data_IF_777107830022
#
_entry.id   IF_777107830022
#
_cell.length_a   1.000
_cell.length_b   1.000
_cell.length_c   1.000
_cell.angle_alpha   90.00
_cell.angle_beta   90.00
_cell.angle_gamma   90.00
#
_symmetry.space_group_name_H-M   'P 1'
#
loop_
_entity.id
_entity.type
_entity.pdbx_description
1 polymer ?
#
# COMPACT_ATOMS: atom_id res chain seq x y z
N UNK A 1 64.79 47.46 15.09
CA UNK A 1 65.23 48.43 15.94
C UNK A 1 64.39 48.70 16.97
N UNK A 2 63.86 47.51 18.16
CA UNK A 2 63.60 48.01 19.46
C UNK A 2 62.86 48.84 19.75
N UNK A 3 61.99 48.30 20.76
CA UNK A 3 61.09 48.25 21.76
C UNK A 3 61.87 49.46 22.96
N UNK A 4 61.08 50.33 23.48
CA UNK A 4 60.62 49.78 24.82
C UNK A 4 58.85 51.13 25.21
N UNK A 5 58.26 50.05 25.77
CA UNK A 5 57.23 50.15 27.50
C UNK A 5 57.07 51.66 27.95
N UNK A 6 55.82 51.37 28.24
CA UNK A 6 55.16 51.49 29.39
C UNK A 6 53.67 52.37 29.66
N UNK A 7 52.83 51.16 29.73
CA UNK A 7 52.43 51.12 31.00
C UNK A 7 51.30 52.45 31.52
N UNK A 8 50.13 52.01 31.58
CA UNK A 8 49.08 52.28 32.75
C UNK A 8 47.92 51.11 32.78
N UNK A 9 48.07 50.17 34.26
CA UNK A 9 47.28 49.53 34.93
C UNK A 9 45.79 50.47 35.51
N UNK A 10 44.55 49.26 34.88
CA UNK A 10 43.82 49.87 36.34
C UNK A 10 42.85 48.32 35.94
N UNK A 11 42.88 47.77 37.14
CA UNK A 11 42.04 46.10 37.37
C UNK A 11 40.95 46.08 37.88
N UNK A 12 40.34 45.17 38.07
CA UNK A 12 39.08 44.92 38.81
C UNK A 12 38.06 44.45 37.63
N UNK A 13 37.63 43.09 38.00
CA UNK A 13 37.50 42.31 38.26
C UNK A 13 36.41 41.06 38.32
N UNK A 14 36.34 39.98 38.38
CA UNK A 14 35.64 39.04 39.14
C UNK A 14 35.43 37.72 37.67
N UNK A 15 36.15 37.04 37.54
CA UNK A 15 35.60 35.60 37.30
C UNK A 15 34.39 35.26 37.65
N UNK A 16 33.53 34.52 36.63
CA UNK A 16 32.24 33.69 36.68
C UNK A 16 32.67 32.37 36.03
N UNK A 17 32.71 31.37 36.33
CA UNK A 17 32.97 30.21 35.52
C UNK A 17 31.89 30.16 34.82
N UNK A 18 32.27 28.77 33.50
CA UNK A 18 31.16 28.03 32.93
C UNK A 18 29.84 27.34 33.43
N UNK A 19 29.30 27.35 32.64
CA UNK A 19 27.88 26.74 32.24
C UNK A 19 27.71 26.42 30.75
N UNK A 20 28.45 24.97 29.95
CA UNK A 20 28.12 24.89 28.96
C UNK A 20 26.61 24.28 29.28
N UNK A 21 25.49 24.64 28.46
CA UNK A 21 24.52 23.68 28.15
C UNK A 21 23.97 23.53 26.69
N UNK A 22 24.08 22.77 26.09
CA UNK A 22 23.54 23.08 24.46
C UNK A 22 22.01 23.36 24.36
N UNK A 23 22.33 24.27 23.21
CA UNK A 23 20.66 24.75 23.19
C UNK A 23 19.38 23.28 22.75
N UNK A 24 19.15 22.89 23.78
CA UNK A 24 17.74 21.69 23.28
C UNK A 24 17.10 22.61 22.22
N UNK A 25 17.29 22.37 20.99
CA UNK A 25 16.13 22.27 19.92
C UNK A 25 14.95 21.97 20.77
N UNK A 26 14.28 23.07 21.03
CA UNK A 26 12.42 22.85 21.51
C UNK A 26 12.11 23.01 20.12
N UNK A 27 11.36 20.68 20.24
CA UNK A 27 11.08 20.56 18.57
C UNK A 27 9.73 22.30 18.36
N UNK A 28 9.19 22.63 17.45
CA UNK A 28 8.85 23.48 17.32
C UNK A 28 7.29 23.49 17.77
N UNK A 29 6.52 24.39 18.54
CA UNK A 29 5.29 24.20 19.52
C UNK A 29 4.27 23.88 17.84
N UNK A 30 3.57 22.41 18.43
CA UNK A 30 2.92 21.71 17.36
C UNK A 30 2.01 22.86 16.94
N UNK A 31 1.81 23.13 15.28
CA UNK A 31 1.12 24.33 14.89
C UNK A 31 -0.20 23.46 15.26
N UNK A 32 -0.80 22.81 14.77
CA UNK A 32 -1.69 21.99 15.19
C UNK A 32 -2.57 22.36 16.73
N UNK A 33 -3.66 22.93 16.68
CA UNK A 33 -4.95 23.42 17.62
C UNK A 33 -4.89 21.77 18.34
N UNK A 34 -4.94 21.94 20.26
CA UNK A 34 -5.12 21.01 20.82
C UNK A 34 -6.67 20.35 20.31
N UNK A 35 -7.50 20.96 19.57
CA UNK A 35 -8.84 20.65 19.34
C UNK A 35 -8.67 20.20 18.00
N UNK A 36 -8.11 19.73 17.82
CA UNK A 36 -8.02 20.08 15.58
C UNK A 36 -8.52 18.56 15.56
N UNK A 37 -8.30 17.08 16.30
CA UNK A 37 -9.25 16.21 15.77
C UNK A 37 -10.52 16.66 16.47
N UNK A 38 -11.19 16.87 17.65
CA UNK A 38 -12.52 17.35 17.51
C UNK A 38 -13.18 18.05 16.62
N UNK A 39 -12.83 18.88 15.97
CA UNK A 39 -13.13 20.02 15.34
C UNK A 39 -13.06 19.13 13.78
N UNK A 40 -12.43 18.06 13.32
CA UNK A 40 -12.32 17.41 12.26
C UNK A 40 -13.54 16.55 12.37
N UNK A 41 -13.76 15.96 13.85
CA UNK A 41 -14.91 15.00 13.90
C UNK A 41 -15.76 15.58 14.02
N UNK A 42 -16.30 16.37 14.03
CA UNK A 42 -17.77 17.37 13.94
C UNK A 42 -18.05 17.74 12.64
N UNK A 43 -16.98 17.79 11.44
CA UNK A 43 -17.44 17.76 10.67
C UNK A 43 -18.23 16.38 9.81
N UNK A 44 -17.02 15.00 10.46
CA UNK A 44 -17.40 13.75 9.85
C UNK A 44 -18.69 13.58 10.41
N UNK A 45 -18.88 14.09 11.38
CA UNK A 45 -20.21 13.80 12.09
C UNK A 45 -21.45 14.50 11.46
N UNK A 46 -21.36 16.00 11.30
CA UNK A 46 -22.25 16.76 10.17
C UNK A 46 -22.34 16.21 8.56
N UNK A 47 -21.50 15.67 8.12
CA UNK A 47 -21.61 15.07 6.76
C UNK A 47 -22.52 13.71 6.62
N UNK A 48 -21.93 12.75 7.64
CA UNK A 48 -22.74 11.49 7.92
C UNK A 48 -24.36 12.02 8.61
N UNK A 49 -24.61 12.88 9.22
CA UNK A 49 -25.61 13.52 9.34
C UNK A 49 -26.25 14.14 8.20
N UNK A 50 -25.81 14.40 7.04
CA UNK A 50 -26.22 15.30 5.86
C UNK A 50 -26.57 16.62 6.41
N UNK A 51 -26.15 17.35 7.10
CA UNK A 51 -26.04 18.71 8.12
C UNK A 51 -25.08 19.18 7.07
N UNK A 52 -23.80 18.76 6.43
CA UNK A 52 -22.86 19.11 5.98
C UNK A 52 -22.36 18.65 4.18
N UNK A 53 -22.93 19.13 3.45
CA UNK A 53 -22.71 19.14 1.89
C UNK A 53 -22.05 19.82 1.20
N UNK A 54 -21.13 20.87 1.34
CA UNK A 54 -20.89 21.58 0.48
C UNK A 54 -19.28 20.55 0.56
N UNK A 55 -18.93 20.14 -0.66
CA UNK A 55 -17.51 19.92 -1.22
C UNK A 55 -16.26 20.85 -1.02
N UNK A 56 -16.53 21.98 -0.77
CA UNK A 56 -15.18 22.91 -0.55
C UNK A 56 -15.25 23.10 0.32
N UNK A 57 -16.19 23.27 1.61
CA UNK A 57 -16.01 23.23 3.19
C UNK A 57 -15.16 22.23 3.59
N UNK A 58 -15.70 21.01 2.58
CA UNK A 58 -15.06 19.64 3.34
C UNK A 58 -13.47 19.55 2.87
N UNK A 59 -13.05 19.84 1.71
CA UNK A 59 -12.28 19.76 1.20
C UNK A 59 -11.17 20.63 1.75
N UNK A 60 -11.47 21.88 2.17
CA UNK A 60 -10.62 22.82 2.83
C UNK A 60 -10.51 22.34 4.56
N UNK A 61 -11.41 21.77 4.87
CA UNK A 61 -10.70 21.47 6.29
C UNK A 61 -9.96 20.04 6.36
N UNK A 62 -9.81 19.39 5.62
CA UNK A 62 -8.66 18.45 4.86
C UNK A 62 -7.63 18.97 4.89
N UNK A 63 -7.76 19.91 3.50
CA UNK A 63 -6.19 20.34 3.42
C UNK A 63 -5.37 21.06 4.68
N UNK A 64 -6.68 21.96 5.69
CA UNK A 64 -5.79 23.07 6.58
C UNK A 64 -5.01 21.41 7.74
N UNK A 65 -6.01 20.22 7.83
CA UNK A 65 -5.55 19.14 9.05
C UNK A 65 -4.04 18.86 8.07
N UNK A 66 -4.35 18.84 6.97
CA UNK A 66 -2.72 18.07 6.54
C UNK A 66 -1.35 19.18 6.47
N UNK A 67 -1.92 20.34 6.41
CA UNK A 67 -1.16 21.36 6.26
C UNK A 67 -0.52 21.79 7.98
N UNK A 68 -1.77 21.90 8.72
CA UNK A 68 -1.52 22.84 10.20
C UNK A 68 -1.24 20.89 11.21
N UNK A 69 -1.49 19.79 11.04
CA UNK A 69 -0.95 18.71 11.34
C UNK A 69 -0.58 17.42 11.49
N UNK A 70 0.38 17.66 10.79
CA UNK A 70 0.39 16.78 10.02
C UNK A 70 1.15 15.40 10.90
N UNK A 71 1.90 15.90 12.24
CA UNK A 71 2.48 14.91 12.92
C UNK A 71 1.30 13.94 14.21
N UNK A 72 -0.08 14.20 13.83
CA UNK A 72 -1.32 14.18 14.63
C UNK A 72 -2.24 13.41 13.51
N UNK A 73 -1.92 11.81 13.77
CA UNK A 73 -2.05 10.49 13.06
C UNK A 73 -3.98 10.54 12.57
N UNK A 74 -4.53 10.64 14.27
CA UNK A 74 -5.92 10.48 14.10
C UNK A 74 -6.61 11.62 13.39
N UNK A 75 -6.15 13.19 13.14
CA UNK A 75 -6.58 14.51 12.38
C UNK A 75 -6.05 14.16 11.29
N UNK A 76 -5.29 13.42 10.43
CA UNK A 76 -4.61 12.79 9.25
C UNK A 76 -5.94 11.61 9.20
N UNK A 77 -5.93 10.48 9.79
CA UNK A 77 -7.05 9.69 9.53
C UNK A 77 -8.62 10.27 9.22
N UNK A 78 -9.02 11.31 10.05
CA UNK A 78 -10.25 12.00 9.70
C UNK A 78 -9.84 12.73 8.52
N UNK A 79 -9.02 13.46 8.51
CA UNK A 79 -8.89 14.16 7.07
C UNK A 79 -8.97 13.27 5.82
N UNK A 80 -8.35 12.31 5.71
CA UNK A 80 -8.59 10.87 4.62
C UNK A 80 -10.36 10.62 4.62
N UNK A 81 -11.13 10.69 5.78
CA UNK A 81 -12.15 10.45 5.71
C UNK A 81 -13.28 11.03 5.28
N UNK A 82 -12.74 13.06 5.46
CA UNK A 82 -13.26 13.93 5.14
C UNK A 82 -13.32 13.77 3.46
N UNK A 83 -12.15 13.42 3.14
CA UNK A 83 -11.76 13.41 1.49
C UNK A 83 -12.72 12.13 0.57
N UNK A 84 -12.50 11.03 1.29
CA UNK A 84 -14.00 10.01 1.05
C UNK A 84 -15.00 10.42 0.75
N UNK A 85 -15.89 11.13 1.91
CA UNK A 85 -16.65 11.92 1.20
C UNK A 85 -16.59 13.26 -0.13
N UNK A 86 -15.53 14.09 -0.16
CA UNK A 86 -15.31 14.61 -1.26
C UNK A 86 -15.36 14.06 -2.71
N UNK A 87 -15.28 12.94 -2.60
CA UNK A 87 -14.55 12.39 -4.03
C UNK A 87 -16.28 11.46 -4.42
N UNK A 88 -16.68 11.62 -3.44
CA UNK A 88 -18.34 10.99 -4.26
C UNK A 88 -19.35 12.09 -4.53
N UNK A 89 -19.13 13.45 -4.74
CA UNK A 89 -19.24 15.05 -4.67
C UNK A 89 -19.89 15.15 -6.38
N UNK A 90 -18.31 14.44 -7.10
CA UNK A 90 -18.21 14.95 -8.37
C UNK A 90 -17.82 14.00 -8.99
N UNK A 91 -18.02 13.80 -10.81
CA UNK A 91 -17.54 12.82 -11.59
C UNK A 91 -16.30 14.06 -12.06
N UNK A 92 -16.08 14.67 -11.95
CA UNK A 92 -15.10 15.53 -13.02
C UNK A 92 -13.64 15.00 -12.71
N UNK A 93 -13.09 14.55 -13.36
CA UNK A 93 -12.09 13.35 -13.55
C UNK A 93 -10.76 14.15 -12.59
N UNK A 94 -10.33 15.52 -13.61
CA UNK A 94 -9.50 16.63 -12.65
C UNK A 94 -9.81 17.00 -11.51
N UNK A 95 -11.05 17.48 -11.03
CA UNK A 95 -11.52 17.75 -9.35
C UNK A 95 -10.91 16.11 -8.65
N UNK A 96 -11.38 15.15 -9.31
CA UNK A 96 -11.32 14.06 -8.60
C UNK A 96 -9.42 13.45 -8.71
N UNK A 97 -8.71 13.45 -9.65
CA UNK A 97 -7.42 13.49 -9.06
C UNK A 97 -6.62 14.23 -8.24
N UNK A 98 -7.44 16.00 -8.01
CA UNK A 98 -6.73 16.22 -6.91
C UNK A 98 -7.34 15.85 -5.43
N UNK A 99 -8.77 15.40 -5.53
CA UNK A 99 -9.04 15.20 -4.19
C UNK A 99 -8.26 13.79 -3.64
N UNK A 100 -7.91 13.11 -4.68
CA UNK A 100 -7.27 11.56 -4.84
C UNK A 100 -5.79 12.07 -4.08
N UNK A 101 -4.65 12.58 -4.75
CA UNK A 101 -3.61 13.44 -4.36
C UNK A 101 -3.71 13.46 -3.05
N UNK A 102 -4.90 14.52 -2.13
CA UNK A 102 -4.90 15.04 -0.40
C UNK A 102 -5.35 14.34 -0.05
N UNK A 103 -6.34 13.30 -0.49
CA UNK A 103 -6.46 11.90 0.18
C UNK A 103 -5.48 10.94 0.81
N UNK A 104 -4.49 10.59 -0.44
CA UNK A 104 -3.29 9.69 -0.48
C UNK A 104 -2.37 10.62 0.51
N UNK A 105 -2.32 12.00 0.71
CA UNK A 105 -1.25 12.24 1.83
C UNK A 105 -1.67 12.13 3.18
N UNK A 106 -3.03 12.86 3.07
CA UNK A 106 -3.57 12.46 4.57
C UNK A 106 -3.06 10.87 5.05
N UNK A 107 -3.66 10.16 4.07
CA UNK A 107 -3.36 8.54 4.48
C UNK A 107 -1.96 8.21 5.00
N UNK A 108 -1.16 8.73 3.89
CA UNK A 108 0.42 8.58 3.95
C UNK A 108 0.99 9.20 5.66
N UNK A 109 0.82 10.70 5.73
CA UNK A 109 1.03 10.61 6.84
C UNK A 109 0.20 10.63 8.17
N UNK A 110 -0.48 9.92 8.15
CA UNK A 110 -1.61 9.02 9.26
C UNK A 110 -0.60 7.63 9.73
N UNK A 111 0.08 7.02 8.22
CA UNK A 111 0.87 6.01 8.57
C UNK A 111 2.36 6.41 9.49
N UNK A 112 2.99 7.52 8.31
CA UNK A 112 4.33 8.02 9.45
C UNK A 112 4.06 8.19 11.02
N UNK A 113 2.96 9.43 11.49
CA UNK A 113 2.89 9.79 12.88
C UNK A 113 1.90 8.57 13.22
N UNK A 114 1.68 7.77 12.81
CA UNK A 114 1.13 6.74 13.89
C UNK A 114 2.25 5.63 14.68
N UNK A 115 1.90 5.73 16.04
CA UNK A 115 2.65 4.80 16.62
C UNK A 115 1.90 3.22 17.41
N UNK A 116 2.30 2.01 17.36
CA UNK A 116 1.77 1.42 18.18
C UNK A 116 1.51 1.37 19.78
N UNK A 117 1.91 1.99 20.26
CA UNK A 117 2.09 3.20 21.79
C UNK A 117 0.68 3.88 21.72
N UNK A 118 0.52 4.22 20.83
CA UNK A 118 -0.48 5.51 21.02
C UNK A 118 -2.01 5.13 21.69
N UNK A 119 -2.25 5.75 22.25
CA UNK A 119 -3.62 5.78 22.86
C UNK A 119 -4.94 6.19 21.81
N UNK A 120 -6.20 5.47 21.41
CA UNK A 120 -7.02 6.41 20.67
C UNK A 120 -7.02 7.14 21.32
N UNK A 121 -7.55 8.33 20.30
CA UNK A 121 -8.12 9.56 20.76
C UNK A 121 -9.50 9.59 20.98
N UNK A 122 -9.76 10.01 22.29
CA UNK A 122 -11.27 10.47 22.63
C UNK A 122 -12.15 11.39 22.28
N UNK A 123 -12.57 10.91 21.48
CA UNK A 123 -13.50 12.53 20.80
C UNK A 123 -14.92 12.40 21.21
N UNK A 124 -15.92 13.40 21.46
CA UNK A 124 -16.64 13.77 21.78
C UNK A 124 -17.85 13.71 21.03
N UNK A 125 -19.42 12.96 20.85
CA UNK A 125 -20.31 13.03 20.17
C UNK A 125 -21.28 14.22 20.51
N UNK A 126 -22.07 14.48 19.92
CA UNK A 126 -23.31 15.34 19.90
C UNK A 126 -24.33 15.36 20.85
N UNK A 127 -24.48 14.24 21.22
CA UNK A 127 -25.37 13.82 22.81
C UNK A 127 -24.00 13.61 23.69
N UNK A 128 -23.14 14.67 23.87
CA UNK A 128 -22.06 14.43 24.83
C UNK A 128 -20.86 13.36 25.18
N UNK A 129 -21.59 12.34 24.67
CA UNK A 129 -20.95 10.91 25.28
C UNK A 129 -19.62 10.93 24.30
N UNK A 130 -18.63 9.62 24.87
CA UNK A 130 -17.56 9.66 24.53
C UNK A 130 -17.30 8.36 23.79
N UNK A 131 -16.29 8.83 22.65
CA UNK A 131 -16.46 7.87 21.61
C UNK A 131 -14.43 7.49 21.16
N UNK A 132 -14.07 6.22 21.05
CA UNK A 132 -12.56 6.21 21.08
C UNK A 132 -12.90 6.01 19.71
N UNK A 133 -11.49 6.63 19.49
CA UNK A 133 -11.47 6.87 17.73
C UNK A 133 -9.84 6.30 17.42
N UNK A 134 -10.04 5.23 16.51
CA UNK A 134 -8.73 4.46 16.08
C UNK A 134 -8.55 4.86 14.58
N UNK A 135 -7.27 6.01 14.60
CA UNK A 135 -7.26 6.54 12.67
C UNK A 135 -6.22 5.38 11.90
N UNK A 136 -5.56 4.88 12.99
CA UNK A 136 -4.97 3.75 11.67
C UNK A 136 -6.08 3.19 11.49
N UNK A 137 -6.63 2.74 11.63
CA UNK A 137 -7.70 1.54 11.38
C UNK A 137 -8.68 1.97 10.17
N UNK A 138 -9.30 3.35 10.74
CA UNK A 138 -10.17 4.72 9.76
C UNK A 138 -9.41 4.65 8.08
N UNK A 139 -8.38 4.92 8.57
CA UNK A 139 -6.92 5.67 7.37
C UNK A 139 -6.81 4.45 6.50
N UNK A 140 -6.74 3.42 6.99
CA UNK A 140 -6.75 1.88 6.00
C UNK A 140 -7.84 1.80 5.66
N UNK A 141 -9.53 1.75 5.81
CA UNK A 141 -10.26 1.51 5.49
C UNK A 141 -10.90 2.80 4.23
N UNK A 142 -10.31 3.59 4.46
CA UNK A 142 -10.41 4.78 3.10
C UNK A 142 -9.97 4.51 2.25
N UNK A 143 -8.07 3.76 2.43
CA UNK A 143 -7.49 3.94 1.26
C UNK A 143 -8.36 2.29 0.42
N UNK A 144 -8.45 1.11 1.42
CA UNK A 144 -8.99 0.53 0.62
C UNK A 144 -10.31 0.05 0.05
N UNK A 145 -10.91 0.75 0.48
CA UNK A 145 -12.17 1.29 0.54
C UNK A 145 -13.11 2.09 -0.49
N UNK A 146 -11.91 3.03 -0.19
CA UNK A 146 -12.10 4.12 -1.46
C UNK A 146 -10.83 4.70 -2.40
N UNK A 147 -10.18 5.13 -1.90
CA UNK A 147 -9.09 5.65 -2.59
C UNK A 147 -8.22 4.45 -3.77
N UNK A 148 -8.24 3.28 -3.25
CA UNK A 148 -7.70 2.56 -4.39
C UNK A 148 -8.50 1.86 -5.47
N UNK A 149 -9.93 1.79 -5.01
CA UNK A 149 -10.91 1.61 -6.05
C UNK A 149 -11.22 3.09 -6.52
N UNK A 150 -11.00 3.90 -6.25
CA UNK A 150 -11.09 5.50 -7.18
C UNK A 150 -10.57 5.44 -8.17
N UNK A 151 -9.28 5.32 -7.50
CA UNK A 151 -7.90 5.12 -8.75
C UNK A 151 -8.06 4.51 -9.82
N UNK A 152 -8.64 2.77 -9.83
CA UNK A 152 -9.05 2.14 -10.87
C UNK A 152 -10.02 2.20 -11.44
N UNK A 153 -11.37 2.76 -10.89
CA UNK A 153 -12.51 3.54 -11.46
C UNK A 153 -11.78 4.57 -12.04
N UNK A 154 -11.15 5.53 -12.06
CA UNK A 154 -10.90 7.26 -12.69
C UNK A 154 -9.79 6.59 -13.73
N UNK A 155 -8.55 5.60 -13.83
CA UNK A 155 -7.88 5.22 -14.97
C UNK A 155 -9.20 4.59 -15.82
N UNK A 156 -10.03 3.87 -15.79
CA UNK A 156 -10.91 2.95 -16.64
C UNK A 156 -11.44 4.18 -17.50
N UNK A 157 -11.88 5.16 -16.98
CA UNK A 157 -12.07 6.12 -17.59
C UNK A 157 -11.58 7.25 -18.03
N UNK A 158 -9.91 6.99 -18.52
CA UNK A 158 -8.80 7.62 -19.16
C UNK A 158 -8.30 8.77 -18.28
N UNK A 159 -8.00 9.04 -17.01
CA UNK A 159 -7.39 9.54 -16.39
C UNK A 159 -6.56 8.91 -14.76
N UNK A 160 -5.56 8.35 -15.28
CA UNK A 160 -4.40 7.35 -14.64
C UNK A 160 -3.96 8.31 -13.69
N UNK A 161 -4.31 8.20 -12.24
CA UNK A 161 -3.42 9.17 -10.95
C UNK A 161 -1.81 8.70 -11.29
N UNK A 162 -1.10 9.21 -11.04
CA UNK A 162 0.29 9.30 -10.76
C UNK A 162 0.76 7.66 -9.46
N UNK A 163 -0.27 7.90 -9.12
CA UNK A 163 -0.16 6.77 -7.47
C UNK A 163 0.13 5.05 -7.87
N UNK A 164 -0.64 5.26 -9.37
CA UNK A 164 -1.19 3.52 -10.27
C UNK A 164 -0.08 3.61 -11.43
N UNK A 165 0.24 4.67 -12.00
CA UNK A 165 0.54 5.32 -13.40
C UNK A 165 1.75 4.59 -13.87
N UNK A 166 2.59 4.05 -12.68
CA UNK A 166 4.18 3.12 -13.11
C UNK A 166 5.23 4.31 -13.27
N UNK A 167 4.66 5.71 -12.97
CA UNK A 167 5.95 6.82 -12.37
C UNK A 167 6.65 6.67 -11.24
N UNK A 168 7.66 7.05 -10.97
CA UNK A 168 8.29 6.82 -9.47
C UNK A 168 7.53 7.52 -8.58
N UNK A 169 7.53 7.09 -7.58
CA UNK A 169 6.81 7.40 -6.27
C UNK A 169 8.57 8.29 -5.66
N UNK A 170 8.22 9.53 -5.30
CA UNK A 170 9.07 10.80 -4.83
C UNK A 170 9.34 10.20 -3.21
N UNK A 171 8.70 9.48 -3.02
CA UNK A 171 8.94 8.88 -1.24
C UNK A 171 7.82 7.62 -0.71
N UNK A 172 8.52 6.31 -0.38
CA UNK A 172 7.51 5.45 0.02
C UNK A 172 6.16 6.02 0.92
N UNK A 173 4.62 5.62 0.38
CA UNK A 173 3.81 6.06 1.00
C UNK A 173 3.47 5.46 2.36
N UNK A 174 4.48 4.45 2.82
CA UNK A 174 4.36 3.80 4.05
C UNK A 174 5.70 3.87 4.91
N UNK A 175 4.99 4.00 6.42
CA UNK A 175 5.80 4.04 7.57
C UNK A 175 6.62 2.79 7.61
N UNK A 176 8.14 3.26 8.05
CA UNK A 176 8.81 1.71 8.32
C UNK A 176 8.87 1.48 9.56
N UNK A 177 8.34 1.38 10.22
CA UNK A 177 7.67 0.53 11.55
C UNK A 177 6.35 -0.17 11.52
N UNK A 178 5.82 -0.33 10.40
CA UNK A 178 4.42 -0.76 10.24
C UNK A 178 4.56 -1.27 8.53
N UNK A 179 4.02 -2.55 8.41
CA UNK A 179 3.83 -3.25 7.28
C UNK A 179 1.63 -3.60 7.14
N UNK A 180 1.30 -2.80 7.95
CA UNK A 180 0.12 -3.63 7.73
C UNK A 180 -1.01 -2.95 6.63
N UNK A 181 -0.40 -1.71 6.76
CA UNK A 181 -1.85 -0.65 5.50
C UNK A 181 -0.63 -1.25 4.24
N UNK A 182 0.50 -1.61 3.93
CA UNK A 182 0.67 -2.40 2.95
C UNK A 182 0.20 -3.32 2.77
N UNK A 183 0.12 -4.06 3.59
CA UNK A 183 -0.61 -5.72 3.25
C UNK A 183 -2.14 -5.68 3.24
N UNK A 184 -2.75 -4.71 3.74
CA UNK A 184 -3.98 -4.19 3.17
C UNK A 184 -3.92 -4.22 1.61
N UNK A 185 -3.31 -2.98 1.47
CA UNK A 185 -3.38 -2.39 0.05
C UNK A 185 -2.90 -3.46 -0.72
N UNK A 186 -1.98 -4.41 -0.87
CA UNK A 186 -1.71 -5.69 -2.06
C UNK A 186 -2.63 -6.71 -1.52
N UNK A 187 -3.52 -6.88 -0.17
CA UNK A 187 -4.74 -8.36 -0.17
C UNK A 187 -5.75 -7.54 -1.28
N UNK A 188 -5.98 -6.19 -1.42
CA UNK A 188 -7.22 -5.27 -2.40
C UNK A 188 -6.86 -5.87 -3.64
N UNK A 189 -5.21 -5.41 -4.16
CA UNK A 189 -5.06 -5.92 -5.32
C UNK A 189 -4.84 -7.42 -5.63
N UNK A 190 -4.04 -8.07 -5.14
CA UNK A 190 -4.22 -9.82 -5.23
C UNK A 190 -6.28 -10.17 -5.63
N UNK A 191 -7.22 -9.68 -4.56
CA UNK A 191 -8.40 -9.89 -5.27
C UNK A 191 -9.22 -9.55 -6.00
N UNK A 192 -8.51 -8.49 -6.70
CA UNK A 192 -8.96 -7.71 -7.59
C UNK A 192 -8.59 -8.07 -9.27
N UNK A 193 -7.44 -8.54 -9.13
CA UNK A 193 -6.52 -9.01 -10.13
C UNK A 193 -6.21 -10.73 -10.41
N UNK A 194 -6.60 -11.43 -9.73
CA UNK A 194 -6.75 -12.60 -9.75
C UNK A 194 -7.59 -13.28 -11.51
N UNK A 195 -6.67 -14.03 -12.25
CA UNK A 195 -7.39 -14.69 -13.62
C UNK A 195 -7.38 -13.51 -14.57
N UNK A 196 -6.57 -12.05 -14.10
CA UNK A 196 -7.08 -11.04 -15.34
C UNK A 196 -5.85 -10.30 -15.77
N UNK A 197 -4.89 -11.90 -15.98
CA UNK A 197 -4.31 -11.05 -16.65
C UNK A 197 -4.29 -10.66 -18.35
N UNK A 198 -4.01 -9.16 -18.60
CA UNK A 198 -4.13 -8.62 -20.16
C UNK A 198 -5.40 -7.54 -19.53
N UNK A 199 -5.90 -7.27 -18.15
CA UNK A 199 -6.72 -6.47 -18.10
C UNK A 199 -6.45 -5.29 -17.65
N UNK A 200 -6.91 -4.07 -17.77
CA UNK A 200 -5.53 -2.78 -17.78
C UNK A 200 -5.58 -2.86 -16.22
N UNK A 201 -6.33 -3.34 -15.40
CA UNK A 201 -6.29 -3.43 -13.44
C UNK A 201 -5.07 -4.08 -13.20
N UNK A 202 -4.80 -5.33 -13.81
CA UNK A 202 -3.23 -5.91 -13.82
C UNK A 202 -2.44 -5.13 -13.85
N UNK A 203 -2.60 -4.01 -15.03
CA UNK A 203 -0.92 -3.47 -15.18
C UNK A 203 -1.33 -2.24 -14.27
N UNK A 204 -2.22 -2.24 -14.10
CA UNK A 204 -2.10 -0.78 -12.74
C UNK A 204 -1.65 -1.46 -11.49
N UNK A 205 -1.85 -2.76 -11.34
CA UNK A 205 -1.34 -3.07 -9.90
C UNK A 205 0.07 -3.81 -10.22
N UNK A 206 0.41 -4.21 -11.29
CA UNK A 206 2.03 -4.14 -11.78
C UNK A 206 2.87 -2.97 -11.37
N UNK A 207 2.28 -1.88 -11.91
CA UNK A 207 2.78 -0.51 -11.72
C UNK A 207 2.83 0.62 -10.77
N UNK A 208 1.83 -0.04 -9.54
CA UNK A 208 1.93 0.34 -8.47
C UNK A 208 3.12 -0.51 -7.38
N UNK A 209 2.77 -1.92 -7.52
CA UNK A 209 3.96 -2.49 -6.77
C UNK A 209 5.29 -2.32 -7.01
N UNK A 210 5.38 -2.13 -8.65
CA UNK A 210 7.36 -1.63 -8.76
C UNK A 210 7.26 -0.73 -8.48
N UNK A 211 6.47 0.01 -8.47
CA UNK A 211 6.72 1.82 -7.95
C UNK A 211 7.44 1.94 -6.59
N UNK A 212 6.09 0.73 -5.65
CA UNK A 212 6.47 0.89 -4.44
C UNK A 212 7.64 0.19 -3.91
N UNK A 213 8.37 -1.33 -4.72
CA UNK A 213 9.32 -1.62 -4.46
C UNK A 213 10.42 -0.80 -4.80
N UNK A 214 10.68 -0.19 -5.74
CA UNK A 214 11.73 0.88 -5.81
C UNK A 214 11.33 2.04 -4.65
N UNK A 215 10.68 2.85 -4.25
CA UNK A 215 10.83 3.69 -3.57
C UNK A 215 10.57 3.49 -1.81
N UNK A 216 10.36 1.83 -1.38
CA UNK A 216 9.62 1.51 -0.17
C UNK A 216 11.26 0.30 0.39
N UNK A 217 12.47 0.62 0.28
CA UNK A 217 13.46 -0.14 1.02
C UNK A 217 13.55 -1.09 2.01
N UNK A 218 12.52 -0.29 3.17
CA UNK A 218 12.27 -1.01 4.25
C UNK A 218 11.27 -2.18 4.31
N UNK A 219 10.40 -2.39 3.05
CA UNK A 219 9.28 -3.03 2.78
C UNK A 219 9.74 -4.16 1.55
N UNK A 220 10.98 -4.08 0.95
CA UNK A 220 11.58 -4.70 -0.05
C UNK A 220 11.15 -6.04 -0.28
N UNK A 221 11.03 -6.76 0.75
CA UNK A 221 11.27 -8.37 1.36
C UNK A 221 9.72 -9.06 0.92
N UNK A 222 8.91 -8.27 1.83
CA UNK A 222 7.64 -8.09 1.41
C UNK A 222 6.88 -7.66 0.02
N UNK A 223 7.33 -6.65 -0.98
CA UNK A 223 7.42 -6.46 -1.84
C UNK A 223 7.71 -7.74 -3.33
N UNK A 224 8.93 -7.87 -2.64
CA UNK A 224 9.69 -8.85 -3.83
C UNK A 224 8.63 -10.55 -3.74
N UNK A 225 7.95 -10.92 -2.36
CA UNK A 225 6.56 -11.83 -2.36
C UNK A 225 5.60 -11.19 -3.06
N UNK A 226 5.15 -9.91 -2.92
CA UNK A 226 3.98 -9.17 -3.44
C UNK A 226 4.31 -9.55 -5.33
N UNK A 227 5.15 -8.81 -5.71
CA UNK A 227 5.50 -9.23 -6.95
C UNK A 227 5.54 -10.53 -7.32
N UNK A 228 6.67 -11.49 -6.66
CA UNK A 228 6.30 -12.77 -7.36
C UNK A 228 4.90 -13.46 -7.17
N UNK A 229 4.45 -13.33 -6.47
CA UNK A 229 2.55 -13.83 -6.35
C UNK A 229 2.21 -13.10 -7.44
N UNK A 230 2.28 -11.52 -7.58
CA UNK A 230 1.07 -11.11 -8.90
C UNK A 230 1.18 -12.10 -10.57
N UNK A 231 2.83 -12.09 -10.36
CA UNK A 231 3.06 -13.03 -11.92
C UNK A 231 2.89 -14.95 -11.57
N UNK A 232 3.57 -14.97 -10.70
CA UNK A 232 3.69 -16.54 -10.33
C UNK A 232 2.02 -16.89 -9.91
N UNK A 233 1.06 -16.49 -9.07
CA UNK A 233 -0.09 -17.26 -9.17
C UNK A 233 -1.13 -17.33 -11.09
N UNK A 234 -0.82 -16.38 -10.92
CA UNK A 234 -1.03 -16.59 -13.05
C UNK A 234 -0.17 -17.55 -13.88
N UNK A 235 0.86 -17.70 -13.55
CA UNK A 235 1.89 -18.69 -13.85
C UNK A 235 0.94 -20.11 -13.74
N UNK A 236 0.62 -19.95 -12.37
CA UNK A 236 0.49 -21.58 -11.55
C UNK A 236 -0.88 -21.45 -12.40
N UNK A 237 -1.71 -20.59 -12.71
CA UNK A 237 -3.09 -20.94 -12.89
C UNK A 237 -3.34 -21.08 -14.11
N UNK A 238 -2.35 -20.65 -14.92
CA UNK A 238 -2.13 -21.45 -16.61
C UNK A 238 -1.62 -22.36 -17.17
N UNK A 239 -0.65 -22.81 -15.71
CA UNK A 239 0.07 -24.36 -16.11
C UNK A 239 -0.57 -25.26 -15.23
N UNK A 240 -0.93 -25.32 -14.26
CA UNK A 240 -1.71 -26.29 -13.73
C UNK A 240 -3.01 -27.05 -14.36
N UNK A 241 -2.83 -28.22 -14.43
CA UNK A 241 -3.30 -29.17 -14.67
C UNK A 241 -3.73 -30.27 -13.96
N UNK A 242 -4.79 -30.65 -13.83
CA UNK A 242 -5.47 -31.90 -12.94
C UNK A 242 -5.91 -32.97 -14.03
N UNK A 243 -5.55 -34.00 -13.46
CA UNK A 243 -5.97 -35.39 -13.44
C UNK A 243 -7.29 -36.37 -13.19
N UNK A 244 -8.44 -35.75 -13.41
CA UNK A 244 -9.68 -36.03 -12.89
C UNK A 244 -10.25 -36.93 -13.50
N UNK A 245 -10.96 -38.21 -12.27
CA UNK A 245 -11.70 -38.82 -12.74
C UNK A 245 -13.37 -38.89 -12.66
N UNK A 246 -13.78 -39.08 -13.54
CA UNK A 246 -15.74 -38.87 -13.62
C UNK A 246 -16.21 -40.16 -14.14
N UNK A 247 -16.87 -40.81 -12.96
CA UNK A 247 -17.93 -42.09 -13.68
C UNK A 247 -18.84 -41.68 -14.33
N UNK A 248 -19.27 -40.65 -15.00
CA UNK A 248 -20.87 -40.42 -15.65
C UNK A 248 -20.11 -39.75 -16.72
N UNK A 249 -19.36 -40.14 -17.69
CA UNK A 249 -18.76 -39.47 -18.81
C UNK A 249 -19.22 -40.45 -19.83
N UNK A 250 -20.62 -39.32 -20.03
CA UNK A 250 -21.77 -39.89 -21.70
C UNK A 250 -21.79 -40.89 -21.59
N UNK A 251 -21.56 -41.98 -21.42
CA UNK A 251 -22.30 -43.89 -21.65
C UNK A 251 -21.60 -44.77 -20.76
N UNK A 252 -21.55 -44.81 -19.60
CA UNK A 252 -21.96 -45.38 -18.77
C UNK A 252 -20.72 -46.39 -18.11
N UNK A 253 -19.04 -45.52 -18.55
CA UNK A 253 -17.96 -45.86 -17.98
C UNK A 253 -17.12 -44.52 -17.78
N UNK A 254 -16.94 -44.50 -16.25
CA UNK A 254 -15.90 -43.90 -15.91
C UNK A 254 -15.15 -43.42 -17.17
N UNK A 255 -14.29 -42.00 -17.14
CA UNK A 255 -12.69 -42.01 -17.57
C UNK A 255 -12.18 -40.83 -17.07
N UNK A 256 -11.21 -41.06 -17.05
CA UNK A 256 -9.89 -40.07 -16.81
C UNK A 256 -9.99 -39.35 -18.07
N UNK A 257 -9.98 -37.40 -17.38
CA UNK A 257 -9.83 -36.66 -18.26
C UNK A 257 -8.69 -35.55 -17.67
N UNK A 258 -8.71 -34.41 -18.21
CA UNK A 258 -7.65 -32.99 -18.01
C UNK A 258 -8.75 -32.09 -17.80
N UNK A 259 -8.62 -31.12 -17.01
CA UNK A 259 -9.21 -29.92 -16.65
C UNK A 259 -7.87 -29.08 -16.50
N UNK A 260 -8.19 -27.65 -16.61
CA UNK A 260 -7.40 -26.16 -16.09
C UNK A 260 -7.97 -25.38 -15.97
N UNK A 261 -8.74 -25.12 -14.68
CA UNK A 261 -9.18 -23.70 -14.23
C UNK A 261 -8.78 -22.38 -15.25
N UNK A 262 -8.28 -22.33 -15.85
CA UNK A 262 -8.02 -20.80 -16.87
C UNK A 262 -8.90 -21.24 -17.51
N UNK A 263 -8.93 -22.22 -18.54
CA UNK A 263 -9.52 -22.54 -19.76
C UNK A 263 -11.03 -22.65 -19.18
N UNK A 264 -11.93 -22.84 -18.16
CA UNK A 264 -13.13 -22.90 -17.35
C UNK A 264 -13.97 -24.16 -17.54
N UNK A 265 -12.61 -25.29 -17.12
CA UNK A 265 -12.52 -26.68 -16.61
C UNK A 265 -13.69 -27.51 -18.41
N UNK A 266 -13.21 -27.44 -19.56
CA UNK A 266 -13.76 -28.44 -20.43
C UNK A 266 -13.07 -29.59 -19.76
N UNK A 267 -13.84 -30.49 -20.32
CA UNK A 267 -12.77 -31.61 -19.97
C UNK A 267 -11.88 -32.31 -21.69
N UNK A 268 -10.89 -32.28 -21.67
CA UNK A 268 -9.67 -32.42 -22.61
C UNK A 268 -9.39 -33.79 -22.46
N UNK A 269 -9.22 -34.50 -23.28
CA UNK A 269 -8.69 -35.58 -23.53
C UNK A 269 -7.02 -35.41 -23.48
N UNK A 270 -6.22 -36.60 -23.59
CA UNK A 270 -4.69 -36.07 -23.59
C UNK A 270 -3.99 -35.22 -24.69
N UNK A 271 -4.43 -35.96 -26.42
CA UNK A 271 -4.02 -35.21 -27.00
C UNK A 271 -4.57 -33.28 -27.43
N UNK A 272 -5.58 -33.32 -26.85
CA UNK A 272 -6.34 -31.74 -26.43
C UNK A 272 -5.68 -31.15 -25.35
N UNK A 273 -5.65 -31.80 -24.13
CA UNK A 273 -4.65 -31.06 -23.09
C UNK A 273 -3.03 -31.04 -24.02
N UNK A 274 -2.84 -31.60 -24.64
CA UNK A 274 -1.27 -31.33 -24.98
C UNK A 274 -1.26 -30.02 -25.64
N UNK A 275 -1.83 -30.06 -27.04
CA UNK A 275 -1.87 -28.50 -27.86
C UNK A 275 -2.32 -27.44 -26.81
N UNK A 276 -3.20 -27.85 -26.21
CA UNK A 276 -3.99 -26.67 -25.23
C UNK A 276 -3.14 -26.43 -23.81
N UNK A 277 -1.55 -26.71 -23.33
CA UNK A 277 -1.22 -26.79 -22.68
C UNK A 277 0.10 -26.10 -23.40
N UNK A 278 0.83 -26.10 -24.40
CA UNK A 278 1.33 -25.40 -25.25
C UNK A 278 1.06 -24.51 -25.22
N UNK A 279 0.16 -24.01 -25.33
CA UNK A 279 -0.86 -22.49 -25.65
C UNK A 279 -0.55 -21.87 -24.31
N UNK A 280 -1.28 -21.99 -23.35
CA UNK A 280 -0.84 -21.74 -22.26
C UNK A 280 0.57 -21.45 -21.99
N UNK A 281 1.45 -22.66 -21.74
CA UNK A 281 2.68 -22.18 -21.57
C UNK A 281 3.21 -21.44 -22.10
N UNK A 282 2.84 -21.22 -23.52
CA UNK A 282 2.81 -19.71 -24.23
C UNK A 282 3.09 -18.87 -23.58
N UNK A 283 1.52 -18.70 -23.10
CA UNK A 283 1.42 -17.11 -22.40
C UNK A 283 1.84 -17.42 -20.54
N UNK A 284 2.37 -17.85 -20.59
CA UNK A 284 2.39 -17.91 -18.86
C UNK A 284 4.11 -17.77 -18.67
N UNK A 285 5.07 -18.24 -20.17
CA UNK A 285 6.23 -17.68 -20.07
C UNK A 285 6.57 -16.09 -20.09
N UNK A 286 6.56 -15.14 -20.44
CA UNK A 286 6.29 -14.22 -19.96
C UNK A 286 6.62 -13.65 -18.74
N UNK A 287 4.96 -13.97 -18.25
CA UNK A 287 5.12 -13.79 -16.98
C UNK A 287 6.01 -14.48 -15.92
N UNK A 288 6.23 -15.36 -16.37
CA UNK A 288 7.65 -16.55 -15.35
C UNK A 288 8.56 -15.74 -15.13
N UNK A 289 9.30 -14.91 -16.57
CA UNK A 289 10.45 -14.34 -16.62
C UNK A 289 10.49 -12.98 -15.51
N UNK A 290 9.05 -12.08 -15.72
CA UNK A 290 9.11 -11.53 -14.41
C UNK A 290 9.04 -11.75 -13.03
N UNK A 291 8.52 -12.99 -12.75
CA UNK A 291 8.44 -13.63 -11.57
C UNK A 291 9.91 -13.88 -11.14
N UNK A 292 10.51 -14.60 -11.60
CA UNK A 292 12.79 -15.15 -11.39
C UNK A 292 13.13 -14.21 -10.46
N UNK A 293 12.69 -12.67 -10.81
CA UNK A 293 13.59 -12.31 -10.44
C UNK A 293 13.52 -11.72 -8.84
N UNK A 294 12.05 -11.82 -8.42
CA UNK A 294 11.48 -11.69 -7.16
C UNK A 294 11.07 -12.85 -6.75
N UNK A 295 10.87 -13.77 -6.58
CA UNK A 295 10.93 -15.01 -6.58
C UNK A 295 12.61 -15.50 -5.97
N UNK A 296 13.68 -15.15 -6.37
CA UNK A 296 15.11 -15.29 -6.37
C UNK A 296 15.42 -14.15 -5.15
N UNK A 297 14.92 -13.22 -5.41
CA UNK A 297 14.83 -12.04 -4.20
C UNK A 297 14.26 -12.23 -2.88
N UNK A 298 13.12 -13.12 -2.90
CA UNK A 298 12.30 -13.40 -1.72
C UNK A 298 12.87 -14.26 -0.80
N UNK A 299 13.58 -15.60 -1.64
CA UNK A 299 14.10 -16.90 -1.15
C UNK A 299 15.34 -16.72 -0.47
N UNK A 300 16.07 -15.25 -0.85
CA UNK A 300 17.27 -15.25 -0.28
C UNK A 300 17.30 -14.73 0.83
N UNK A 301 17.81 -15.49 2.00
CA UNK A 301 17.63 -15.44 3.31
C UNK A 301 19.65 -14.78 4.12
N UNK A 302 19.34 -13.38 4.33
CA UNK A 302 20.36 -12.90 5.09
C UNK A 302 20.87 -13.98 5.61
N UNK A 303 22.85 -13.80 5.89
CA UNK A 303 22.94 -14.93 7.31
C UNK A 303 22.61 -14.01 8.47
N UNK A 304 21.93 -14.84 9.39
CA UNK A 304 21.41 -14.94 10.75
C UNK A 304 20.31 -14.62 10.76
N UNK A 305 19.38 -14.93 9.87
CA UNK A 305 17.95 -14.22 9.87
C UNK A 305 17.23 -15.70 9.96
N UNK A 306 16.73 -16.28 10.52
CA UNK A 306 15.39 -17.32 10.89
C UNK A 306 14.25 -17.08 10.57
N UNK A 307 13.76 -17.47 8.91
CA UNK A 307 12.43 -17.59 8.14
C UNK A 307 11.34 -19.02 8.21
N UNK A 308 11.80 -19.40 9.43
CA UNK A 308 11.18 -20.81 9.22
C UNK A 308 9.74 -20.67 9.51
N UNK A 309 9.15 -20.10 10.31
CA UNK A 309 7.62 -19.61 10.27
C UNK A 309 7.01 -19.10 9.80
N UNK A 310 7.50 -17.86 8.55
CA UNK A 310 7.15 -17.29 7.22
C UNK A 310 6.15 -17.99 6.57
N UNK A 311 4.88 -17.69 6.79
CA UNK A 311 3.78 -18.82 5.72
C UNK A 311 3.97 -18.32 4.52
N UNK A 312 4.32 -17.11 4.33
CA UNK A 312 4.68 -16.79 2.80
C UNK A 312 5.66 -17.82 1.72
N UNK A 313 6.34 -18.13 2.64
CA UNK A 313 7.44 -19.25 1.67
C UNK A 313 6.75 -20.20 1.07
N UNK A 314 5.46 -20.84 2.05
CA UNK A 314 4.75 -22.37 1.41
C UNK A 314 3.94 -21.72 -0.05
N UNK A 315 3.54 -20.66 0.26
CA UNK A 315 3.13 -20.26 -0.96
C UNK A 315 3.89 -19.98 -2.34
N UNK A 316 5.44 -19.21 -1.86
CA UNK A 316 5.81 -18.87 -2.94
C UNK A 316 6.33 -19.70 -3.56
N UNK A 317 7.07 -20.72 -2.76
CA UNK A 317 7.72 -22.58 -3.21
C UNK A 317 6.29 -22.90 -4.13
N UNK A 318 4.95 -22.68 -4.57
CA UNK A 318 4.27 -23.39 -5.75
C UNK A 318 4.23 -22.80 -6.99
N UNK A 319 4.67 -21.31 -6.70
CA UNK A 319 5.07 -20.21 -7.56
C UNK A 319 6.20 -20.44 -8.52
N UNK A 320 7.44 -21.11 -7.36
CA UNK A 320 8.64 -21.34 -7.80
C UNK A 320 8.65 -22.27 -8.98
N UNK A 321 7.82 -23.43 -8.44
CA UNK A 321 7.83 -24.87 -9.14
C UNK A 321 7.15 -24.82 -10.41
N UNK A 322 6.29 -23.88 -10.34
CA UNK A 322 5.38 -23.79 -11.76
C UNK A 322 6.22 -23.07 -12.04
N UNK A 323 7.02 -21.95 -12.40
CA UNK A 323 8.09 -20.76 -12.97
C UNK A 323 9.27 -22.63 -13.40
N UNK A 324 10.12 -22.86 -12.18
CA UNK A 324 11.09 -23.52 -12.86
C UNK A 324 10.25 -24.96 -13.60
N UNK A 325 9.15 -25.93 -13.83
CA UNK A 325 8.49 -26.29 -14.60
C UNK A 325 8.41 -25.67 -15.63
N UNK A 326 7.99 -24.86 -16.19
CA UNK A 326 8.16 -24.29 -17.64
C UNK A 326 9.84 -23.92 -18.29
N UNK A 327 10.40 -23.64 -17.71
CA UNK A 327 11.81 -24.17 -17.94
C UNK A 327 12.45 -25.24 -18.43
N UNK A 328 11.98 -26.58 -17.68
CA UNK A 328 12.11 -28.17 -17.68
C UNK A 328 11.73 -28.20 -18.97
N UNK A 329 12.43 -28.74 -20.07
CA UNK A 329 12.34 -29.72 -21.54
C UNK A 329 10.48 -29.87 -21.46
N UNK A 330 10.08 -30.28 -22.59
CA UNK A 330 8.54 -30.73 -22.66
C UNK A 330 8.74 -32.33 -22.26
N UNK A 331 8.22 -32.72 -21.69
CA UNK A 331 8.57 -34.15 -21.84
C UNK A 331 7.60 -34.91 -22.69
#
# INVERSE_FOLDING_TARGET
MTHPLTRTLFSLGLTALATCLPAAHAAPDSACPADAEQRLYDMETAIRQGTQKDPVAIVTMAEWAIETCPDRPDAQAIAATLMSAAVRTTNDLDVLDRYMTVMLTAIRQSDYAWNTKQDPSVLKQADGSEASYFGYSTATGVLTGTALPYLTAMAGSGRIHPAISGEPLGICPYADHSDSRLESEVSLWDKSIKGKNGDPIFTWAENRLTALHAACPTHRHDLDFYLARLYGQEVETLTHWNHNYMEAMNYGSGGYYWSNAFAGDPIFSEEKMQVKKAELDAKARPLAEKAKPYLAAFFYTQPGEDRTFDTKLDAAKVWRDAVEKLDAAPE
#
